data_IF_952110374670
#
_entry.id   IF_952110374670
#
_cell.length_a   1.000
_cell.length_b   1.000
_cell.length_c   1.000
_cell.angle_alpha   90.00
_cell.angle_beta   90.00
_cell.angle_gamma   90.00
#
_symmetry.space_group_name_H-M   'P 1'
#
loop_
_entity.id
_entity.type
_entity.pdbx_description
1 polymer ?
#
# COMPACT_ATOMS: atom_id res chain seq x y z
N UNK A 1 -13.19 13.99 -3.00
CA UNK A 1 -12.46 15.17 -2.85
C UNK A 1 -11.39 14.94 -2.17
N UNK A 2 -11.10 13.61 -0.70
CA UNK A 2 -9.97 13.52 -0.25
C UNK A 2 -8.89 12.65 -0.80
N UNK A 3 -9.28 12.16 -1.88
CA UNK A 3 -8.07 11.69 -3.09
C UNK A 3 -7.42 12.73 -3.61
N UNK A 4 -8.31 13.54 -4.31
CA UNK A 4 -7.49 14.94 -4.70
C UNK A 4 -6.89 15.92 -3.97
N UNK A 5 -6.98 16.05 -2.41
CA UNK A 5 -6.05 16.58 -1.77
C UNK A 5 -5.27 16.09 -1.53
N UNK A 6 -5.06 14.41 -1.69
CA UNK A 6 -3.73 13.81 -1.27
C UNK A 6 -2.84 13.71 -2.03
N UNK A 7 -3.14 13.63 -3.42
CA UNK A 7 -3.03 13.96 -4.56
C UNK A 7 -1.79 15.40 -4.70
N UNK A 8 -2.60 16.10 -4.81
CA UNK A 8 -2.09 17.60 -4.26
C UNK A 8 -1.23 17.59 -3.19
N UNK A 9 -0.93 17.26 -2.46
CA UNK A 9 0.02 17.12 -1.34
C UNK A 9 1.27 16.56 -1.47
N UNK A 10 1.05 15.56 -2.84
CA UNK A 10 2.14 14.66 -3.18
C UNK A 10 2.51 15.24 -4.06
N UNK A 11 2.61 16.20 -4.89
CA UNK A 11 2.60 16.11 -6.05
C UNK A 11 2.89 15.35 -7.23
N UNK A 12 1.59 14.52 -7.21
CA UNK A 12 1.19 13.37 -8.14
C UNK A 12 -0.37 14.02 -8.57
N UNK A 13 -0.15 13.62 -9.94
CA UNK A 13 -1.71 13.50 -10.80
C UNK A 13 -3.02 12.71 -9.58
N UNK A 14 -4.31 12.95 -10.06
CA UNK A 14 -5.60 12.27 -9.23
C UNK A 14 -5.13 11.12 -9.81
N UNK A 15 -5.31 10.89 -11.48
CA UNK A 15 -4.77 9.25 -11.75
C UNK A 15 -3.98 8.47 -11.14
N UNK A 16 -2.83 9.08 -10.58
CA UNK A 16 -1.75 8.56 -10.01
C UNK A 16 -1.98 7.85 -9.31
N UNK A 17 -2.75 8.47 -8.31
CA UNK A 17 -2.89 8.27 -6.87
C UNK A 17 -4.12 7.18 -7.09
N UNK A 18 -5.05 7.61 -7.49
CA UNK A 18 -6.21 6.73 -7.77
C UNK A 18 -5.69 5.24 -8.44
N UNK A 19 -4.85 5.23 -8.97
CA UNK A 19 -3.84 3.61 -9.58
C UNK A 19 -3.19 2.95 -8.11
N UNK A 20 -2.95 3.69 -6.97
CA UNK A 20 -2.14 3.37 -5.78
C UNK A 20 -3.44 2.86 -4.95
N UNK A 21 -4.89 3.69 -4.98
CA UNK A 21 -5.89 2.95 -4.01
C UNK A 21 -6.23 1.73 -4.87
N UNK A 22 -5.91 1.62 -6.18
CA UNK A 22 -6.59 0.17 -6.45
C UNK A 22 -5.42 -0.33 -6.66
N UNK A 23 -4.45 -0.84 -6.44
CA UNK A 23 -3.31 -1.44 -6.23
C UNK A 23 -2.59 -1.72 -7.77
N UNK A 24 -2.98 -0.86 -8.25
CA UNK A 24 -2.50 -1.09 -10.20
C UNK A 24 -1.30 -1.00 -10.15
N UNK A 25 -0.73 0.50 -9.33
CA UNK A 25 0.77 0.65 -9.46
C UNK A 25 1.13 0.75 -8.06
N UNK A 26 1.98 0.62 -7.87
CA UNK A 26 2.72 0.90 -6.37
C UNK A 26 3.29 2.26 -6.26
N UNK A 27 3.31 3.39 -5.03
CA UNK A 27 4.18 4.34 -4.62
C UNK A 27 5.56 3.57 -4.25
N UNK A 28 6.65 4.76 -4.97
CA UNK A 28 8.40 4.24 -4.25
C UNK A 28 7.88 4.15 -2.65
N UNK A 29 9.01 4.04 -2.52
CA UNK A 29 9.59 4.24 -0.70
C UNK A 29 9.30 5.28 -0.25
N UNK A 30 10.10 6.42 -0.65
CA UNK A 30 9.94 7.72 -0.69
C UNK A 30 8.88 8.02 -0.94
N UNK A 31 7.99 7.73 -1.75
CA UNK A 31 5.96 8.29 -1.93
C UNK A 31 5.30 7.65 -0.86
N UNK A 32 5.59 6.45 -0.27
CA UNK A 32 5.15 5.59 0.43
C UNK A 32 5.11 6.36 1.86
N UNK A 33 6.39 6.76 1.73
CA UNK A 33 7.09 7.65 3.17
C UNK A 33 5.82 8.81 3.65
N UNK A 34 6.14 9.32 2.44
CA UNK A 34 5.87 10.97 2.57
C UNK A 34 4.04 10.33 2.92
N UNK A 35 3.11 9.95 1.78
CA UNK A 35 2.43 9.73 1.79
C UNK A 35 1.34 8.95 4.00
N UNK A 36 2.33 8.81 4.65
CA UNK A 36 2.59 8.21 5.87
C UNK A 36 2.31 9.14 6.36
N UNK A 37 3.07 10.40 6.42
CA UNK A 37 3.64 11.27 7.23
C UNK A 37 2.07 12.40 6.97
N UNK A 38 1.26 12.36 5.60
CA UNK A 38 0.29 13.26 5.04
C UNK A 38 -1.00 12.49 5.45
N UNK A 39 -1.61 11.69 5.95
CA UNK A 39 -2.52 10.93 6.58
C UNK A 39 -2.55 10.32 7.37
N UNK A 40 -0.99 10.35 8.42
CA UNK A 40 -0.86 10.69 10.20
C UNK A 40 -0.89 8.77 10.54
N UNK A 41 -0.40 8.13 9.67
CA UNK A 41 0.04 7.13 10.04
C UNK A 41 1.25 6.27 9.71
N UNK A 42 1.47 5.12 10.44
CA UNK A 42 3.06 4.55 10.49
C UNK A 42 3.15 4.05 8.68
N UNK A 43 4.38 4.04 8.62
CA UNK A 43 4.79 3.47 7.29
C UNK A 43 3.91 1.74 6.94
N UNK A 44 4.30 1.35 7.74
CA UNK A 44 3.43 -0.17 8.41
C UNK A 44 2.51 -0.36 7.93
N UNK A 45 1.80 0.20 8.65
CA UNK A 45 0.56 1.13 8.46
C UNK A 45 -0.76 0.62 6.58
N UNK A 46 0.64 1.30 5.85
CA UNK A 46 0.56 1.25 4.59
C UNK A 46 0.60 -0.15 3.81
N UNK A 47 0.88 -1.13 4.50
CA UNK A 47 1.89 -2.43 3.76
C UNK A 47 0.56 -3.41 4.01
N UNK A 48 0.22 -4.52 3.39
CA UNK A 48 -0.19 -5.59 3.42
C UNK A 48 0.53 -7.30 3.99
N UNK A 49 0.40 -6.84 5.00
CA UNK A 49 1.59 -8.70 5.96
C UNK A 49 0.74 -9.47 5.44
N UNK A 50 2.23 -10.13 4.66
CA UNK A 50 1.60 -11.65 3.92
C UNK A 50 2.30 -11.94 4.65
N UNK A 51 2.08 -12.96 5.76
CA UNK A 51 1.91 -14.19 6.13
C UNK A 51 2.64 -15.31 5.26
N UNK A 52 3.51 -15.86 5.07
CA UNK A 52 3.86 -17.51 4.46
C UNK A 52 3.21 -18.07 5.46
N UNK A 53 1.88 -18.78 4.48
CA UNK A 53 1.70 -20.09 4.68
C UNK A 53 2.30 -21.04 4.43
N UNK A 54 3.12 -21.49 5.75
CA UNK A 54 3.97 -22.66 6.42
C UNK A 54 2.93 -24.04 5.57
N UNK A 55 3.49 -24.29 4.26
CA UNK A 55 2.73 -25.18 3.62
C UNK A 55 2.76 -26.35 4.22
N UNK A 56 1.48 -26.65 4.82
CA UNK A 56 0.99 -27.87 5.82
C UNK A 56 1.38 -28.91 4.43
N UNK A 57 2.70 -29.49 4.95
CA UNK A 57 3.03 -30.88 4.48
C UNK A 57 1.44 -31.83 4.06
N UNK A 58 1.39 -32.32 2.72
CA UNK A 58 0.35 -33.37 3.07
C UNK A 58 0.66 -34.38 3.79
N UNK A 59 -0.10 -34.53 4.99
CA UNK A 59 -0.33 -35.37 5.94
C UNK A 59 -0.59 -37.13 5.08
N UNK A 60 0.73 -37.48 4.93
CA UNK A 60 1.17 -39.11 4.95
C UNK A 60 -0.03 -40.17 5.14
N UNK A 61 -0.88 -40.17 4.08
CA UNK A 61 -2.37 -41.11 4.60
C UNK A 61 -1.13 -42.64 4.36
N UNK A 62 -1.75 -43.15 5.49
CA UNK A 62 -0.85 -44.70 5.74
C UNK A 62 -2.21 -45.53 5.05
#
# INVERSE_FOLDING_TARGET
>A
MIQKRVAEKMGVSEQTFHKWCKNITQPSLEEAYLLSRIIGVSLEDLCEVVYEETKKEPAHGE
#
